data_IF_737871360020
#
_entry.id   IF_737871360020
#
_cell.length_a   1.000
_cell.length_b   1.000
_cell.length_c   1.000
_cell.angle_alpha   90.00
_cell.angle_beta   90.00
_cell.angle_gamma   90.00
#
_symmetry.space_group_name_H-M   'P 1'
#
loop_
_entity.id
_entity.type
_entity.pdbx_description
1 polymer ?
#
# COMPACT_ATOMS: atom_id res chain seq x y z
N UNK A 1 -52.05 -35.34 -15.57
CA UNK A 1 -50.89 -35.02 -14.56
C UNK A 1 -49.37 -35.74 -15.91
N UNK A 2 -48.90 -34.78 -16.62
CA UNK A 2 -47.90 -35.20 -17.62
C UNK A 2 -47.11 -35.92 -17.01
N UNK A 3 -46.41 -36.65 -17.46
CA UNK A 3 -45.40 -38.01 -15.95
C UNK A 3 -43.95 -37.15 -16.61
N UNK A 4 -43.43 -36.42 -15.81
CA UNK A 4 -41.84 -35.77 -16.52
C UNK A 4 -40.87 -36.97 -16.70
N UNK A 5 -41.06 -37.05 -18.02
CA UNK A 5 -39.83 -38.04 -18.01
C UNK A 5 -38.32 -37.88 -17.59
N UNK A 6 -37.75 -38.74 -17.41
CA UNK A 6 -36.22 -38.87 -17.02
C UNK A 6 -35.22 -38.13 -17.62
N UNK A 7 -35.83 -37.94 -18.90
CA UNK A 7 -34.97 -37.47 -20.04
C UNK A 7 -35.07 -36.06 -20.13
N UNK A 8 -36.05 -35.64 -19.85
CA UNK A 8 -36.67 -34.12 -19.62
C UNK A 8 -36.07 -33.70 -18.29
N UNK A 9 -35.90 -34.38 -17.32
CA UNK A 9 -35.05 -34.14 -16.07
C UNK A 9 -33.94 -33.82 -16.35
N UNK A 10 -33.03 -34.24 -16.76
CA UNK A 10 -31.34 -34.35 -17.18
C UNK A 10 -31.48 -33.31 -18.34
N UNK A 11 -32.42 -33.36 -19.29
CA UNK A 11 -31.89 -32.24 -20.03
C UNK A 11 -31.87 -30.69 -19.57
N UNK A 12 -33.09 -30.38 -18.79
CA UNK A 12 -33.58 -29.53 -17.98
C UNK A 12 -32.00 -29.14 -16.97
N UNK A 13 -31.84 -30.07 -16.03
CA UNK A 13 -30.50 -30.38 -15.23
C UNK A 13 -29.14 -29.74 -16.11
N UNK A 14 -28.58 -30.31 -17.21
CA UNK A 14 -28.14 -29.63 -18.42
C UNK A 14 -27.95 -28.64 -18.49
N UNK A 15 -28.76 -28.55 -19.28
CA UNK A 15 -29.41 -26.45 -19.68
C UNK A 15 -29.19 -25.86 -17.95
N UNK A 16 -29.62 -26.20 -16.84
CA UNK A 16 -29.42 -25.25 -15.73
C UNK A 16 -28.17 -25.25 -15.26
N UNK A 17 -27.03 -26.11 -15.58
CA UNK A 17 -25.77 -26.18 -15.10
C UNK A 17 -25.23 -25.25 -16.17
N UNK A 18 -25.26 -25.51 -17.61
CA UNK A 18 -24.89 -24.67 -18.31
C UNK A 18 -24.96 -23.60 -18.67
N UNK A 19 -26.22 -23.16 -17.89
CA UNK A 19 -26.37 -21.15 -17.45
C UNK A 19 -25.85 -21.15 -16.54
N UNK A 20 -25.40 -21.75 -15.29
CA UNK A 20 -24.63 -21.56 -14.18
C UNK A 20 -23.32 -21.50 -14.24
N UNK A 21 -22.77 -22.62 -15.34
CA UNK A 21 -21.82 -22.17 -15.28
C UNK A 21 -21.35 -21.44 -16.32
N UNK A 22 -21.99 -20.93 -17.32
CA UNK A 22 -21.91 -19.52 -17.96
C UNK A 22 -21.87 -17.93 -17.15
N UNK A 23 -23.00 -18.21 -16.28
CA UNK A 23 -22.83 -17.08 -15.30
C UNK A 23 -21.56 -16.83 -13.95
N UNK A 24 -20.86 -18.13 -13.93
CA UNK A 24 -19.70 -18.07 -12.83
C UNK A 24 -18.55 -18.15 -13.59
N UNK A 25 -18.31 -18.32 -15.17
CA UNK A 25 -17.13 -17.84 -15.85
C UNK A 25 -17.36 -16.57 -16.17
N UNK A 26 -18.31 -15.79 -16.68
CA UNK A 26 -18.35 -14.76 -16.60
C UNK A 26 -18.32 -13.58 -15.91
N UNK A 27 -18.52 -14.34 -14.08
CA UNK A 27 -18.66 -13.09 -13.07
C UNK A 27 -17.44 -13.49 -12.45
N UNK A 28 -16.37 -14.52 -12.87
CA UNK A 28 -15.05 -15.42 -12.30
C UNK A 28 -13.93 -13.47 -12.10
N UNK A 29 -13.69 -13.56 -11.40
CA UNK A 29 -12.22 -12.87 -10.96
C UNK A 29 -11.47 -12.97 -11.29
N UNK A 30 -10.33 -12.90 -12.40
CA UNK A 30 -9.20 -13.39 -12.52
C UNK A 30 -8.16 -12.88 -11.49
N UNK A 31 -7.51 -13.59 -10.94
CA UNK A 31 -6.64 -13.22 -9.70
C UNK A 31 -5.17 -12.72 -10.46
N UNK A 32 -4.86 -12.90 -11.74
CA UNK A 32 -3.90 -11.99 -12.50
C UNK A 32 -3.93 -10.65 -12.95
N UNK A 33 -5.33 -10.09 -12.66
CA UNK A 33 -5.44 -8.46 -12.69
C UNK A 33 -5.81 -8.51 -11.33
N UNK A 34 -5.39 -8.71 -10.55
CA UNK A 34 -5.76 -7.78 -8.76
C UNK A 34 -4.13 -7.05 -9.08
N UNK A 35 -3.78 -6.79 -8.22
CA UNK A 35 -2.89 -5.52 -7.73
C UNK A 35 -2.00 -6.31 -6.85
N UNK A 36 -0.19 -6.08 -6.87
CA UNK A 36 0.43 -6.90 -6.07
C UNK A 36 0.35 -6.53 -4.90
N UNK A 37 -0.21 -5.22 -4.66
CA UNK A 37 0.13 -4.77 -3.21
C UNK A 37 -0.64 -3.74 -2.75
N UNK A 38 -1.68 -4.15 -1.85
CA UNK A 38 -2.75 -3.55 -1.73
C UNK A 38 -2.48 -1.97 -0.67
N UNK A 39 -2.56 -0.73 -0.48
CA UNK A 39 -2.15 0.09 0.70
C UNK A 39 -3.53 0.48 1.88
N UNK A 40 -2.98 -0.01 2.84
CA UNK A 40 -4.12 -0.19 3.90
C UNK A 40 -4.47 0.92 4.86
N UNK A 41 -3.09 2.00 4.44
CA UNK A 41 -3.34 3.39 4.79
C UNK A 41 -1.80 4.02 4.94
N UNK A 42 -1.94 5.06 5.09
CA UNK A 42 -0.91 6.35 5.42
C UNK A 42 -1.15 7.84 5.51
N UNK A 43 0.17 8.55 5.52
CA UNK A 43 -0.27 9.80 6.04
C UNK A 43 1.20 10.77 6.19
N UNK A 44 0.78 11.62 7.08
CA UNK A 44 2.05 12.16 8.17
C UNK A 44 1.98 12.29 9.25
N UNK A 45 2.93 11.60 10.00
CA UNK A 45 3.57 11.34 11.69
C UNK A 45 4.17 12.40 12.34
N UNK A 46 3.54 13.22 12.93
CA UNK A 46 4.31 14.14 13.48
C UNK A 46 4.55 13.70 15.07
N UNK A 47 5.78 13.92 15.04
CA UNK A 47 6.65 13.38 16.89
C UNK A 47 7.04 14.78 17.37
N UNK A 48 5.94 15.68 17.59
CA UNK A 48 6.67 17.41 19.01
C UNK A 48 7.03 16.41 19.80
N UNK A 49 7.53 15.12 20.59
CA UNK A 49 8.49 15.25 21.12
C UNK A 49 9.88 14.86 20.66
N UNK A 50 9.91 14.33 19.61
CA UNK A 50 11.46 14.31 19.14
C UNK A 50 11.57 14.84 17.93
N UNK A 51 10.48 16.04 17.83
CA UNK A 51 10.88 16.84 16.79
C UNK A 51 10.93 16.56 15.58
N UNK A 52 10.41 15.36 14.88
CA UNK A 52 10.13 14.84 13.69
C UNK A 52 8.86 14.25 12.85
N UNK A 53 9.10 14.55 11.22
CA UNK A 53 7.89 14.53 11.20
C UNK A 53 8.61 13.53 9.76
N UNK A 54 7.67 13.06 10.19
CA UNK A 54 7.62 11.80 8.62
C UNK A 54 6.19 11.31 8.05
N UNK A 55 6.24 10.47 6.89
CA UNK A 55 5.22 10.26 6.12
C UNK A 55 5.70 9.13 5.48
N UNK A 56 4.80 8.23 5.27
CA UNK A 56 4.20 6.71 5.00
C UNK A 56 3.17 6.04 4.66
N UNK A 57 3.65 4.83 4.24
CA UNK A 57 1.90 3.82 4.42
C UNK A 57 2.33 2.65 4.52
N UNK A 58 1.44 1.62 4.64
CA UNK A 58 1.77 0.42 5.18
C UNK A 58 0.70 -0.57 3.94
N UNK A 59 1.67 -1.47 2.91
CA UNK A 59 1.30 -2.10 2.26
C UNK A 59 1.03 -3.48 2.68
N UNK A 60 0.10 -3.83 1.78
CA UNK A 60 -0.09 -5.62 1.90
C UNK A 60 0.22 -6.24 0.82
N UNK A 61 0.96 -7.08 0.33
CA UNK A 61 1.09 -8.10 -0.69
C UNK A 61 -0.31 -9.29 0.36
N UNK A 62 -0.86 -8.65 -1.25
CA UNK A 62 -2.24 -9.44 -1.86
C UNK A 62 -2.14 -10.51 -2.90
N UNK A 63 -1.21 -10.51 -4.11
CA UNK A 63 -0.76 -11.23 -4.92
C UNK A 63 0.29 -12.06 -4.66
N UNK A 64 0.63 -13.05 -4.13
CA UNK A 64 2.35 -13.89 -4.11
C UNK A 64 3.26 -13.10 -5.27
N UNK A 65 4.18 -12.95 -4.13
CA UNK A 65 5.76 -12.14 -4.65
C UNK A 65 6.62 -12.90 -4.10
N UNK A 66 7.65 -13.46 -5.26
CA UNK A 66 9.33 -13.82 -4.70
C UNK A 66 9.33 -13.66 -3.74
N UNK A 67 10.20 -14.08 -2.62
CA UNK A 67 11.27 -13.76 -1.49
C UNK A 67 12.17 -13.15 -2.14
N UNK A 68 12.38 -11.86 -1.52
CA UNK A 68 13.50 -10.57 -1.51
C UNK A 68 12.98 -9.99 -2.97
N UNK A 69 11.44 -10.27 -3.89
CA UNK A 69 11.05 -9.08 -4.58
C UNK A 69 11.39 -7.24 -4.00
N UNK A 70 11.37 -6.29 -4.31
CA UNK A 70 11.43 -5.16 -4.07
C UNK A 70 10.50 -4.56 -4.14
N UNK A 71 9.88 -3.87 -2.91
CA UNK A 71 8.84 -2.60 -2.82
C UNK A 71 9.47 -1.14 -2.82
N UNK A 72 9.36 -0.43 -3.83
CA UNK A 72 10.16 0.82 -3.60
C UNK A 72 9.08 1.66 -3.94
N UNK A 73 9.15 3.00 -3.03
CA UNK A 73 8.44 4.28 -3.08
C UNK A 73 9.19 5.49 -2.83
N UNK A 74 8.78 6.35 -3.85
CA UNK A 74 9.13 7.45 -4.22
C UNK A 74 8.63 8.37 -4.09
N UNK A 75 8.87 9.20 -2.90
CA UNK A 75 8.49 10.36 -2.10
C UNK A 75 8.37 11.62 -2.71
N UNK A 76 7.97 12.95 -2.48
CA UNK A 76 7.94 14.30 -2.87
C UNK A 76 8.92 14.91 -1.47
N UNK A 77 9.65 15.64 -1.87
CA UNK A 77 10.28 16.19 -0.50
C UNK A 77 9.99 17.20 -0.26
N UNK A 78 8.97 17.36 1.05
CA UNK A 78 8.26 18.56 1.14
C UNK A 78 8.74 19.98 1.12
N UNK A 79 10.19 19.68 1.46
CA UNK A 79 10.63 21.14 1.35
C UNK A 79 11.49 21.81 -0.07
N UNK A 80 11.10 21.09 -0.74
CA UNK A 80 11.39 21.05 -2.56
C UNK A 80 12.91 20.65 -3.29
N UNK A 81 13.37 19.71 -2.47
CA UNK A 81 14.37 19.07 -2.55
C UNK A 81 13.87 18.19 -3.62
N UNK A 82 14.96 16.89 -3.66
CA UNK A 82 14.79 15.54 -4.64
C UNK A 82 14.16 14.91 -3.78
N UNK A 83 13.07 13.63 -5.06
CA UNK A 83 12.61 12.66 -3.92
C UNK A 83 13.17 11.73 -3.22
N UNK A 84 12.08 11.42 -2.33
CA UNK A 84 13.25 10.48 -1.40
C UNK A 84 12.88 9.13 -1.69
N UNK A 85 13.48 7.75 -1.62
CA UNK A 85 13.23 6.41 -2.21
C UNK A 85 13.39 5.91 -0.83
N UNK A 86 12.72 5.35 -0.86
CA UNK A 86 13.00 4.34 0.41
C UNK A 86 11.94 3.09 0.16
N UNK A 87 12.94 1.57 0.14
CA UNK A 87 12.60 0.38 -0.28
C UNK A 87 12.71 -0.88 1.17
N UNK A 88 11.73 -1.51 0.62
CA UNK A 88 11.71 -2.64 1.25
C UNK A 88 11.60 -4.00 0.68
N UNK A 89 12.40 -5.14 1.71
CA UNK A 89 12.36 -6.52 0.75
C UNK A 89 11.51 -7.56 1.10
N UNK A 90 10.69 -7.94 0.10
CA UNK A 90 9.83 -9.08 0.92
C UNK A 90 10.11 -9.93 1.22
N UNK A 91 9.57 -10.61 2.47
CA UNK A 91 10.30 -12.07 3.28
C UNK A 91 8.64 -12.55 2.94
N UNK A 92 8.98 -13.77 3.31
CA UNK A 92 8.08 -14.95 3.60
C UNK A 92 7.56 -14.79 5.37
N UNK A 93 8.21 -13.86 5.87
CA UNK A 93 7.54 -13.55 7.74
C UNK A 93 6.69 -12.83 7.77
N UNK A 94 5.84 -11.95 6.70
CA UNK A 94 5.21 -10.72 6.87
C UNK A 94 4.48 -10.80 4.97
N UNK A 95 3.40 -10.39 5.31
CA UNK A 95 2.67 -9.97 4.14
C UNK A 95 2.53 -8.30 4.37
N UNK A 96 2.92 -7.41 5.77
CA UNK A 96 2.43 -6.21 5.56
C UNK A 96 4.37 -5.56 5.68
N UNK A 97 4.17 -4.21 4.55
CA UNK A 97 5.47 -3.93 4.94
C UNK A 97 5.06 -2.05 5.33
N UNK A 98 5.71 -1.50 5.95
CA UNK A 98 6.13 -0.17 6.55
C UNK A 98 6.96 0.44 5.62
N UNK A 99 6.66 1.48 4.88
CA UNK A 99 7.19 2.82 3.57
C UNK A 99 7.22 3.76 4.35
N UNK A 100 8.22 4.36 4.97
CA UNK A 100 8.76 6.00 5.62
C UNK A 100 9.74 6.54 5.04
N UNK A 101 9.67 7.56 5.06
CA UNK A 101 10.58 8.81 4.57
C UNK A 101 11.26 8.97 5.79
N UNK A 102 12.64 8.91 5.66
CA UNK A 102 13.70 9.86 6.80
C UNK A 102 12.90 10.94 7.58
N UNK A 103 12.77 11.56 7.92
CA UNK A 103 12.79 13.07 9.14
C UNK A 103 12.64 13.75 7.85
N UNK A 104 11.17 14.64 7.29
CA UNK A 104 11.35 15.75 6.73
C UNK A 104 10.84 16.83 7.35
N UNK A 105 11.02 17.79 6.53
CA UNK A 105 10.60 19.59 6.93
C UNK A 105 10.10 19.98 5.93
N UNK A 106 9.62 21.23 6.23
CA UNK A 106 8.39 21.79 4.73
C UNK A 106 7.34 21.37 4.72
N UNK A 107 6.67 20.75 5.68
CA UNK A 107 5.17 19.98 5.43
C UNK A 107 4.30 21.30 5.67
N UNK A 108 3.80 21.56 4.38
CA UNK A 108 2.69 22.56 4.06
C UNK A 108 1.36 21.86 4.71
N UNK A 109 0.46 22.54 4.98
CA UNK A 109 -1.01 22.22 5.24
C UNK A 109 -2.05 22.07 4.31
N UNK A 110 -2.95 21.34 4.34
CA UNK A 110 -3.61 20.75 2.83
C UNK A 110 -2.85 20.76 1.73
N UNK A 111 -1.67 20.78 1.55
CA UNK A 111 -0.82 20.53 0.14
C UNK A 111 -0.78 18.92 -0.27
N UNK A 112 -1.00 18.54 -1.59
CA UNK A 112 -1.01 17.15 -1.67
C UNK A 112 0.42 17.14 -1.84
N UNK A 113 1.46 15.51 -1.40
CA UNK A 113 2.64 15.46 -1.91
C UNK A 113 2.86 13.86 -2.42
N UNK A 114 3.28 14.21 -3.76
CA UNK A 114 3.03 12.14 -4.63
C UNK A 114 4.04 11.48 -4.02
N UNK A 115 3.37 10.39 -4.13
CA UNK A 115 3.96 9.46 -3.54
C UNK A 115 3.70 8.22 -5.32
N UNK A 116 4.82 7.75 -6.03
CA UNK A 116 4.93 6.43 -6.75
C UNK A 116 5.68 4.92 -6.27
N UNK A 117 4.80 4.22 -6.18
CA UNK A 117 4.94 2.69 -5.51
C UNK A 117 5.28 2.32 -6.75
N UNK A 118 6.50 1.39 -6.68
CA UNK A 118 6.73 0.34 -7.60
C UNK A 118 7.23 -1.29 -7.13
N UNK A 119 6.99 -2.38 -7.56
CA UNK A 119 7.33 -3.48 -7.43
C UNK A 119 8.27 -4.26 -8.19
N UNK A 120 8.94 -4.17 -7.61
CA UNK A 120 10.46 -5.37 -8.63
C UNK A 120 10.52 -6.42 -8.65
N UNK A 121 10.95 -7.18 -9.32
CA UNK A 121 11.58 -8.36 -9.07
C UNK A 121 12.90 -8.51 -8.19
N UNK A 122 13.07 -9.68 -7.38
CA UNK A 122 14.21 -9.86 -6.49
C UNK A 122 15.80 -9.14 -6.92
N UNK A 123 15.99 -9.02 -8.22
CA UNK A 123 17.37 -8.34 -9.03
C UNK A 123 16.98 -7.11 -9.18
N UNK A 124 15.92 -6.27 -9.21
CA UNK A 124 15.61 -4.88 -9.42
C UNK A 124 15.76 -4.68 -11.06
N UNK A 125 15.39 -6.05 -12.22
CA UNK A 125 16.13 -6.18 -13.53
C UNK A 125 14.27 -5.63 -14.15
N UNK A 126 13.26 -6.37 -13.94
CA UNK A 126 11.94 -6.64 -14.21
C UNK A 126 11.08 -5.74 -13.21
N UNK A 127 10.27 -4.75 -13.59
CA UNK A 127 8.69 -3.77 -13.25
C UNK A 127 7.61 -5.24 -13.18
N UNK A 128 7.23 -5.30 -12.26
CA UNK A 128 6.33 -6.11 -12.01
C UNK A 128 5.06 -5.45 -11.57
N UNK A 129 4.73 -3.77 -11.11
CA UNK A 129 3.88 -3.46 -10.66
C UNK A 129 3.92 -1.86 -10.52
N UNK A 130 3.03 -0.82 -10.59
CA UNK A 130 3.20 0.03 -9.94
C UNK A 130 1.67 1.13 -9.87
N UNK A 131 2.29 1.95 -8.90
CA UNK A 131 0.41 2.87 -8.24
C UNK A 131 1.21 4.06 -8.02
N UNK A 132 0.18 5.18 -8.46
CA UNK A 132 0.23 6.36 -7.43
C UNK A 132 -0.66 6.42 -6.52
N UNK A 133 -0.08 7.41 -5.71
CA UNK A 133 -1.11 8.15 -5.21
C UNK A 133 -0.53 9.59 -4.18
N UNK A 134 -1.43 10.13 -3.97
CA UNK A 134 -1.09 11.52 -3.12
C UNK A 134 -1.57 11.54 -1.35
N UNK A 135 -0.47 12.28 -0.89
CA UNK A 135 -0.66 12.11 0.71
C UNK A 135 -0.95 13.32 0.97
N UNK A 136 -2.21 14.28 1.80
CA UNK A 136 -2.07 15.24 2.31
C UNK A 136 -1.96 15.20 3.93
N UNK A 137 -1.77 16.46 4.44
CA UNK A 137 -1.39 16.27 5.44
C UNK A 137 -2.37 17.78 6.23
N UNK A 138 -3.47 17.67 7.15
CA UNK A 138 -4.34 18.65 7.32
C UNK A 138 -3.75 20.15 8.20
N UNK A 139 -2.27 19.80 9.13
CA UNK A 139 -1.63 20.50 9.84
C UNK A 139 -0.16 20.65 9.22
N UNK A 140 0.31 21.76 9.18
CA UNK A 140 1.69 22.43 9.10
C UNK A 140 3.07 21.27 9.66
N UNK A 141 4.25 21.68 9.74
CA UNK A 141 5.46 20.93 10.52
C UNK A 141 5.48 21.83 11.21
N UNK A 142 5.30 23.12 11.27
CA UNK A 142 5.52 24.43 11.90
C UNK A 142 4.60 24.49 13.38
N UNK A 143 3.78 23.13 13.38
CA UNK A 143 3.54 22.82 15.27
C UNK A 143 4.26 22.51 15.96
N UNK A 144 5.53 21.63 14.93
CA UNK A 144 6.63 20.86 15.37
C UNK A 144 7.68 21.36 16.05
N UNK A 145 7.94 21.71 17.28
CA UNK A 145 9.47 22.67 17.46
C UNK A 145 10.69 21.95 16.95
N UNK A 146 11.39 23.33 16.55
CA UNK A 146 12.72 23.02 15.76
C UNK A 146 14.01 22.18 16.65
N UNK A 147 13.68 21.74 18.01
CA UNK A 147 14.60 21.01 18.67
C UNK A 147 13.56 19.62 19.56
N UNK A 148 14.16 18.79 19.39
CA UNK A 148 13.22 17.42 20.69
C UNK A 148 12.58 18.44 21.61
N UNK A 149 11.48 17.89 22.31
CA UNK A 149 11.44 18.22 23.56
C UNK A 149 11.39 17.77 24.85
N UNK A 150 12.24 16.31 24.36
CA UNK A 150 13.34 15.38 25.27
C UNK A 150 13.76 14.33 24.59
N UNK A 151 14.54 13.95 25.40
CA UNK A 151 16.17 12.91 25.11
C UNK A 151 16.24 11.85 25.85
N UNK A 152 16.43 10.93 25.15
CA UNK A 152 16.95 9.42 25.44
C UNK A 152 15.86 8.71 25.71
N UNK A 153 15.93 7.24 26.18
CA UNK A 153 14.68 6.46 25.92
C UNK A 153 14.08 6.42 27.24
N UNK A 154 13.68 7.57 28.32
CA UNK A 154 13.25 8.14 29.38
C UNK A 154 12.62 9.09 29.12
N UNK A 155 12.60 9.92 27.83
CA UNK A 155 11.73 10.69 27.89
C UNK A 155 12.34 12.64 28.59
N UNK A 156 13.54 12.01 28.87
CA UNK A 156 14.27 13.82 30.12
C UNK A 156 13.97 14.70 29.61
N UNK A 157 13.47 15.79 29.76
CA UNK A 157 13.53 17.15 29.11
C UNK A 157 15.04 17.74 28.86
N UNK A 158 14.39 17.79 27.56
CA UNK A 158 16.02 18.49 27.02
C UNK A 158 16.36 19.72 27.36
N UNK A 159 17.48 20.00 27.61
CA UNK A 159 18.14 20.93 28.30
C UNK A 159 18.24 22.04 27.47
N UNK A 160 18.19 21.96 26.71
CA UNK A 160 18.76 23.14 24.92
C UNK A 160 17.15 23.90 24.33
#
# INVERSE_FOLDING_TARGET
MKSLSLRSIILAALALCAVLFTIGWFTRNDPSQEPYIKILGGGFMFNYREAEVFYGFTAQVVRPLASGSIIEATFDDPSGGAPLVVSERVSTMTERYALRTPPVRGVEARKPYHVSIRVYDRQKTSLLWQTEMDFTSQISDRVVPDKPLTIGPGYHLNPD
#
